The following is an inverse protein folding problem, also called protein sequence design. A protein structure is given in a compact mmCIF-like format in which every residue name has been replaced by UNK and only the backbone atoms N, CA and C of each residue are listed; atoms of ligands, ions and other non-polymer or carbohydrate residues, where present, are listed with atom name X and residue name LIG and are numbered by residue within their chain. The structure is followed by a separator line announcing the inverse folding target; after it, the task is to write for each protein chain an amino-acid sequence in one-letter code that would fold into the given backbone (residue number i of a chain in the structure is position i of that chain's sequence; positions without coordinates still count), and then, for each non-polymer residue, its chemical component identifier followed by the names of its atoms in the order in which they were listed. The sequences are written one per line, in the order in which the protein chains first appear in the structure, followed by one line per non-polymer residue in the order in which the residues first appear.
data_IF_366533779413
#
_entry.id   IF_366533779413
#
_cell.length_a   1.000
_cell.length_b   1.000
_cell.length_c   1.000
_cell.angle_alpha   90.00
_cell.angle_beta   90.00
_cell.angle_gamma   90.00
#
_symmetry.space_group_name_H-M   'P 1'
#
loop_
_entity.id
_entity.type
_entity.pdbx_description
1 polymer ?
#
# COMPACT_ATOMS: atom_id res chain seq x y z
N UNK A 1 -11.73 5.12 12.49
CA UNK A 1 -10.90 6.37 13.10
C UNK A 1 -9.28 6.54 12.51
N UNK A 2 -9.08 6.81 11.48
CA UNK A 2 -7.73 6.84 10.93
C UNK A 2 -7.12 7.88 9.64
N UNK A 3 -6.51 8.52 10.36
CA UNK A 3 -5.84 9.55 9.47
C UNK A 3 -6.05 10.89 9.61
N UNK A 4 -6.94 11.45 10.66
CA UNK A 4 -6.02 12.74 11.20
C UNK A 4 -5.90 13.14 12.42
N UNK A 5 -5.00 13.40 12.85
CA UNK A 5 -4.35 13.79 14.15
C UNK A 5 -3.63 15.60 13.94
N UNK A 6 -4.61 16.36 14.16
CA UNK A 6 -4.43 17.97 14.14
C UNK A 6 -2.85 17.92 14.90
N UNK A 7 -2.36 17.45 15.59
CA UNK A 7 -1.08 17.56 15.97
C UNK A 7 0.05 16.92 15.57
N UNK A 8 0.27 16.47 14.65
CA UNK A 8 0.60 15.30 13.77
C UNK A 8 0.48 15.64 12.34
N UNK A 9 0.10 16.33 11.81
CA UNK A 9 -0.36 16.22 10.72
C UNK A 9 -0.39 15.65 9.49
N UNK A 10 -0.38 15.43 8.09
CA UNK A 10 -0.88 14.13 7.37
C UNK A 10 0.56 13.14 7.61
N UNK A 11 1.59 13.29 8.31
CA UNK A 11 2.73 12.14 8.77
C UNK A 11 2.24 11.07 9.36
N UNK A 12 1.11 10.82 9.99
CA UNK A 12 0.45 9.46 9.98
C UNK A 12 0.13 8.59 8.78
N UNK A 13 -0.37 9.46 7.80
CA UNK A 13 -1.25 8.92 7.00
C UNK A 13 -0.12 8.68 5.69
N UNK A 14 0.78 9.48 5.82
CA UNK A 14 2.48 8.62 5.03
C UNK A 14 2.86 7.39 5.87
N UNK A 15 2.74 7.39 6.86
CA UNK A 15 3.13 6.03 7.29
C UNK A 15 2.39 4.90 6.91
N UNK A 16 0.71 5.25 7.12
CA UNK A 16 -0.07 4.34 7.40
C UNK A 16 0.07 3.65 5.58
N UNK A 17 0.24 4.26 4.60
CA UNK A 17 0.59 3.91 2.81
C UNK A 17 1.91 3.42 3.00
N UNK A 18 3.04 4.06 3.73
CA UNK A 18 3.92 2.78 3.84
C UNK A 18 4.14 1.64 4.48
N UNK A 19 3.42 1.20 5.57
CA UNK A 19 3.12 0.30 6.26
C UNK A 19 1.92 -0.53 5.79
N UNK A 20 1.00 -0.30 4.79
CA UNK A 20 -0.19 -1.05 4.81
C UNK A 20 0.08 -1.34 2.82
N UNK A 21 0.81 -0.74 2.19
CA UNK A 21 0.66 -0.91 0.69
C UNK A 21 2.00 -0.56 0.34
N UNK A 22 3.00 0.13 0.71
CA UNK A 22 4.65 -0.01 -0.32
C UNK A 22 5.31 -0.82 0.70
N UNK A 23 5.32 -1.46 1.68
CA UNK A 23 6.14 -2.83 2.27
C UNK A 23 5.51 -3.81 1.72
N UNK A 24 4.04 -4.34 1.50
CA UNK A 24 3.27 -5.59 1.08
C UNK A 24 3.63 -5.23 -0.23
N UNK A 25 3.96 -4.59 -1.20
CA UNK A 25 4.04 -4.56 -2.56
C UNK A 25 5.50 -4.78 -2.73
N UNK A 26 6.52 -4.31 -1.82
CA UNK A 26 7.73 -4.57 -2.13
C UNK A 26 8.18 -5.85 -2.04
N UNK A 27 7.74 -6.17 -1.06
CA UNK A 27 7.59 -8.24 -0.93
C UNK A 27 7.44 -8.94 -2.04
N UNK A 28 6.01 -8.29 -2.58
CA UNK A 28 5.22 -9.16 -3.82
C UNK A 28 6.36 -8.88 -5.45
N UNK A 29 6.78 -7.96 -5.34
CA UNK A 29 7.82 -7.62 -6.66
C UNK A 29 8.97 -8.45 -6.29
N UNK A 30 9.32 -8.18 -4.71
CA UNK A 30 10.70 -8.89 -4.52
C UNK A 30 10.05 -10.79 -5.05
N UNK A 31 9.43 -11.26 -4.77
CA UNK A 31 8.55 -12.96 -4.97
C UNK A 31 8.14 -12.82 -6.42
N UNK A 32 8.39 -12.26 -7.35
CA UNK A 32 8.37 -12.10 -8.82
C UNK A 32 6.61 -11.69 -9.40
N UNK A 33 5.95 -11.62 -8.51
CA UNK A 33 4.60 -11.86 -8.67
C UNK A 33 4.50 -10.33 -9.88
N UNK A 34 5.54 -9.57 -9.83
CA UNK A 34 5.19 -8.15 -10.73
C UNK A 34 5.97 -7.95 -11.61
N UNK A 35 6.46 -7.40 -12.54
CA UNK A 35 7.59 -7.64 -13.50
C UNK A 35 7.63 -6.02 -14.06
N UNK A 36 8.93 -5.51 -13.71
CA UNK A 36 9.25 -3.79 -13.73
C UNK A 36 8.91 -3.49 -15.52
N UNK A 37 8.23 -1.96 -14.93
CA UNK A 37 6.78 -1.49 -16.18
C UNK A 37 5.30 -2.04 -15.87
N UNK A 38 5.06 -2.78 -15.13
CA UNK A 38 3.62 -3.35 -14.70
C UNK A 38 2.88 -2.39 -14.18
N UNK A 39 1.51 -2.46 -14.58
CA UNK A 39 0.92 -1.34 -14.14
C UNK A 39 0.18 -2.28 -12.91
N UNK A 40 0.02 -1.60 -11.71
CA UNK A 40 -0.41 -2.57 -10.43
C UNK A 40 -1.80 -1.86 -10.03
N UNK A 41 -2.52 -2.49 -9.50
CA UNK A 41 -4.02 -1.81 -9.67
C UNK A 41 -3.88 -2.56 -7.87
N UNK A 42 -4.54 -1.49 -7.12
CA UNK A 42 -4.42 -1.59 -5.55
C UNK A 42 -6.15 -1.49 -4.92
N UNK A 43 -6.22 -2.77 -4.56
CA UNK A 43 -7.65 -3.10 -4.01
C UNK A 43 -7.49 -3.12 -2.51
N UNK A 44 -9.05 -3.16 -1.82
CA UNK A 44 -9.29 -3.41 -0.60
C UNK A 44 -10.50 -4.31 -1.00
N UNK A 45 -10.29 -5.54 -0.28
CA UNK A 45 -11.04 -6.42 0.25
C UNK A 45 -10.91 -6.95 1.50
N UNK A 46 -12.31 -7.16 2.22
CA UNK A 46 -12.79 -7.54 3.80
C UNK A 46 -11.65 -6.70 4.20
N UNK A 47 -11.66 -5.07 4.32
CA UNK A 47 -10.23 -4.65 4.89
C UNK A 47 -8.71 -5.10 5.13
N UNK A 48 -8.44 -5.81 3.84
CA UNK A 48 -7.03 -6.74 3.47
C UNK A 48 -6.88 -5.60 2.31
N UNK A 49 -5.75 -4.99 1.67
CA UNK A 49 -4.88 -4.71 0.56
C UNK A 49 -4.63 -5.70 -0.05
N UNK A 50 -5.18 -5.89 -1.71
CA UNK A 50 -4.80 -6.68 -2.10
C UNK A 50 -4.06 -5.69 -3.48
N UNK A 51 -3.62 -6.96 -4.25
CA UNK A 51 -2.22 -6.24 -5.55
C UNK A 51 -2.99 -7.20 -6.74
N UNK A 52 -3.19 -6.46 -7.93
CA UNK A 52 -3.82 -7.03 -9.24
C UNK A 52 -2.54 -6.06 -10.15
N UNK A 53 -2.09 -7.32 -11.55
CA UNK A 53 -1.50 -6.40 -12.70
C UNK A 53 -2.94 -6.06 -13.46
N UNK A 54 -2.69 -4.81 -13.69
CA UNK A 54 -3.44 -4.33 -14.85
C UNK A 54 -4.07 -4.57 -16.09
#
# INVERSE_FOLDING_TARGET
EIGFDPTYGARPLKRAIQQEIENPLSLEILEGKFKDGSEIRVGLERGNVTFSAA
#
